data_IF_222969402074
#
_entry.id   IF_222969402074
#
_cell.length_a   1.000
_cell.length_b   1.000
_cell.length_c   1.000
_cell.angle_alpha   90.00
_cell.angle_beta   90.00
_cell.angle_gamma   90.00
#
_symmetry.space_group_name_H-M   'P 1'
#
loop_
_entity.id
_entity.type
_entity.pdbx_description
1 polymer ?
#
# COMPACT_ATOMS: atom_id res chain seq x y z
N UNK A 1 36.20 12.35 8.65
CA UNK A 1 35.11 12.15 8.23
C UNK A 1 35.08 10.91 8.89
N UNK A 2 35.59 9.90 9.63
CA UNK A 2 35.75 8.98 10.08
C UNK A 2 34.60 9.10 11.59
N UNK A 3 34.81 9.93 12.26
CA UNK A 3 34.51 10.41 13.15
C UNK A 3 33.19 10.50 13.74
N UNK A 4 32.11 10.94 12.84
CA UNK A 4 30.85 11.41 12.64
C UNK A 4 30.10 9.37 12.41
N UNK A 5 30.95 9.31 11.67
CA UNK A 5 30.36 7.54 11.67
C UNK A 5 30.34 6.86 12.70
N UNK A 6 31.91 7.42 13.27
CA UNK A 6 32.32 6.13 14.96
C UNK A 6 30.93 6.48 15.37
N UNK A 7 31.11 7.92 15.70
CA UNK A 7 29.71 8.07 16.98
C UNK A 7 28.07 7.05 16.61
N UNK A 8 27.76 7.29 14.80
CA UNK A 8 26.56 6.53 14.68
C UNK A 8 26.93 4.97 14.93
N UNK A 9 27.79 4.32 14.92
CA UNK A 9 27.93 3.01 14.77
C UNK A 9 27.93 2.51 16.75
N UNK A 10 28.08 3.70 17.24
CA UNK A 10 28.31 3.49 18.95
C UNK A 10 27.20 3.42 18.91
N UNK A 11 26.10 4.89 18.45
CA UNK A 11 24.78 4.77 18.99
C UNK A 11 23.90 3.34 18.78
N UNK A 12 24.04 3.07 17.41
CA UNK A 12 23.46 1.60 16.73
C UNK A 12 23.69 0.59 18.21
N UNK A 13 25.00 0.50 18.62
CA UNK A 13 25.15 -0.32 19.62
C UNK A 13 25.03 -0.41 21.08
N UNK A 14 24.93 0.60 21.30
CA UNK A 14 24.20 1.46 23.00
C UNK A 14 22.69 1.10 22.26
N UNK A 15 22.21 1.20 21.07
CA UNK A 15 20.70 0.63 21.32
C UNK A 15 20.53 -0.57 20.77
N UNK A 16 21.33 -1.56 20.62
CA UNK A 16 20.87 -2.76 19.81
C UNK A 16 20.33 -3.29 19.04
N UNK A 17 20.61 -1.99 18.14
CA UNK A 17 20.04 -2.39 16.40
C UNK A 17 20.98 -2.68 15.50
N UNK A 18 20.97 -3.85 15.53
CA UNK A 18 21.78 -4.98 14.63
C UNK A 18 22.50 -6.05 15.24
N UNK A 19 23.32 -5.99 14.36
CA UNK A 19 24.31 -7.25 14.90
C UNK A 19 24.79 -7.38 15.26
N UNK A 20 25.51 -6.80 16.82
CA UNK A 20 26.24 -6.78 17.84
C UNK A 20 27.68 -7.10 16.89
N UNK A 21 27.92 -8.62 17.03
CA UNK A 21 29.26 -8.77 16.61
C UNK A 21 29.82 -8.13 14.93
N UNK A 22 28.77 -7.96 14.11
CA UNK A 22 29.21 -7.31 13.09
C UNK A 22 29.85 -5.70 13.14
N UNK A 23 28.43 -4.96 14.04
CA UNK A 23 29.01 -3.47 14.77
C UNK A 23 30.16 -3.49 15.27
N UNK A 24 30.52 -4.24 15.92
CA UNK A 24 32.38 -4.15 16.63
C UNK A 24 33.24 -4.75 15.60
N UNK A 25 32.74 -5.05 14.89
CA UNK A 25 34.18 -5.53 13.94
C UNK A 25 34.46 -4.27 13.11
N UNK A 26 33.14 -3.29 12.53
CA UNK A 26 32.79 -2.02 12.35
C UNK A 26 33.60 -1.43 12.50
N UNK A 27 33.18 -1.02 13.76
CA UNK A 27 33.89 0.19 15.21
C UNK A 27 35.07 0.21 15.17
N UNK A 28 35.93 -1.33 15.62
CA UNK A 28 37.21 -1.69 15.58
C UNK A 28 38.06 -1.27 14.39
N UNK A 29 37.58 -1.18 12.88
CA UNK A 29 38.22 -0.88 11.86
C UNK A 29 38.23 1.02 11.63
N UNK A 30 36.94 1.25 11.86
CA UNK A 30 37.17 2.77 11.64
C UNK A 30 38.18 3.34 13.03
N UNK A 31 38.23 2.95 14.44
CA UNK A 31 39.60 3.35 15.20
C UNK A 31 40.44 3.12 14.25
N UNK A 32 40.49 2.44 13.76
CA UNK A 32 41.93 1.97 13.21
C UNK A 32 42.20 2.30 11.83
N UNK A 33 41.46 4.00 11.83
CA UNK A 33 41.03 4.54 10.40
C UNK A 33 40.90 3.97 9.06
N UNK A 34 40.88 2.55 8.79
CA UNK A 34 40.45 1.64 8.13
C UNK A 34 39.51 1.52 7.35
N UNK A 35 39.44 1.89 6.09
CA UNK A 35 38.27 2.10 5.02
C UNK A 35 36.92 0.98 4.83
N UNK A 36 36.06 0.83 5.53
CA UNK A 36 34.88 -0.22 5.64
C UNK A 36 34.71 -0.53 4.47
N UNK A 37 34.53 -2.10 4.31
CA UNK A 37 33.80 -2.49 3.04
C UNK A 37 32.60 -1.92 2.26
N UNK A 38 32.12 -1.80 1.03
CA UNK A 38 30.96 -1.66 0.71
C UNK A 38 29.68 -2.31 1.71
N UNK A 39 29.59 -3.55 1.94
CA UNK A 39 28.62 -4.21 2.32
C UNK A 39 28.48 -3.82 4.00
N UNK A 40 29.47 -3.27 4.41
CA UNK A 40 29.25 -3.07 5.93
C UNK A 40 28.80 -1.16 6.17
N UNK A 41 29.44 -0.54 4.73
CA UNK A 41 28.67 0.64 4.94
C UNK A 41 27.18 0.96 4.76
N UNK A 42 26.93 0.03 3.43
CA UNK A 42 25.61 -0.54 3.18
C UNK A 42 24.71 -0.72 4.47
N UNK A 43 25.61 -1.47 5.31
CA UNK A 43 24.63 -2.00 6.45
C UNK A 43 24.49 -0.90 7.47
N UNK A 44 25.48 0.11 7.72
CA UNK A 44 25.47 1.13 8.41
C UNK A 44 24.12 1.95 8.26
N UNK A 45 24.25 2.51 6.82
CA UNK A 45 23.58 3.31 6.10
C UNK A 45 21.82 2.60 6.22
N UNK A 46 21.94 1.61 5.86
CA UNK A 46 20.50 1.52 6.28
C UNK A 46 19.92 1.18 7.94
N UNK A 47 20.46 1.01 9.19
CA UNK A 47 20.22 1.19 10.33
C UNK A 47 20.95 2.51 10.41
N UNK A 48 21.38 3.49 10.14
CA UNK A 48 21.08 4.91 10.61
C UNK A 48 20.02 5.60 9.98
N UNK A 49 19.55 5.14 8.61
CA UNK A 49 18.08 5.57 7.92
C UNK A 49 17.26 4.85 8.72
N UNK A 50 16.80 3.64 9.10
CA UNK A 50 15.75 3.17 9.82
C UNK A 50 15.68 3.96 10.97
N UNK A 51 16.55 3.82 12.01
CA UNK A 51 16.71 4.06 13.13
C UNK A 51 16.76 5.32 13.81
N UNK A 52 17.77 5.72 13.36
CA UNK A 52 18.63 7.30 14.25
C UNK A 52 17.54 8.45 13.10
N UNK A 53 17.47 8.21 11.76
CA UNK A 53 17.02 9.25 10.84
C UNK A 53 15.69 8.81 10.32
N UNK A 54 14.92 8.60 11.10
CA UNK A 54 13.46 8.32 10.31
C UNK A 54 13.28 9.28 9.35
N UNK A 55 13.28 9.59 7.91
CA UNK A 55 12.58 10.56 7.35
C UNK A 55 11.14 10.42 7.44
N UNK A 56 10.54 11.37 7.60
CA UNK A 56 9.41 11.96 7.76
C UNK A 56 8.41 11.78 6.39
N UNK A 57 9.47 11.84 5.77
CA UNK A 57 9.37 11.49 3.93
C UNK A 57 8.75 10.06 3.81
N UNK A 58 7.25 9.95 4.06
CA UNK A 58 6.59 8.87 3.28
C UNK A 58 5.13 8.01 4.22
N UNK A 59 4.44 8.57 4.03
CA UNK A 59 3.20 8.77 4.55
C UNK A 59 2.86 7.42 3.50
N UNK A 60 3.39 7.36 2.22
CA UNK A 60 2.88 6.78 0.90
C UNK A 60 3.66 5.31 0.82
N UNK A 61 4.82 4.96 0.74
CA UNK A 61 5.25 3.93 0.86
C UNK A 61 5.48 2.93 1.99
N UNK A 62 5.11 3.35 3.19
CA UNK A 62 5.00 2.70 4.27
C UNK A 62 3.86 1.52 3.53
N UNK A 63 2.51 1.90 3.21
CA UNK A 63 1.50 0.90 2.35
C UNK A 63 2.28 -0.01 2.04
N UNK A 64 2.77 0.23 1.06
CA UNK A 64 3.50 -1.02 0.24
C UNK A 64 4.94 -1.82 0.77
N UNK A 65 5.05 -1.67 1.95
CA UNK A 65 5.93 -2.60 3.00
C UNK A 65 4.77 -3.09 3.57
N UNK A 66 4.23 -2.35 4.77
CA UNK A 66 3.36 -3.26 4.93
C UNK A 66 2.13 -4.42 4.34
N UNK A 67 2.21 -4.19 2.98
CA UNK A 67 1.63 -4.95 2.11
C UNK A 67 2.02 -6.38 1.55
N UNK A 68 3.55 -6.04 1.23
CA UNK A 68 4.83 -7.02 1.07
C UNK A 68 4.65 -8.10 2.26
N UNK A 69 4.69 -7.33 3.47
CA UNK A 69 5.43 -8.27 4.80
C UNK A 69 4.05 -9.61 5.16
N UNK A 70 2.76 -8.54 5.11
CA UNK A 70 1.60 -9.33 4.80
C UNK A 70 1.02 -10.52 4.10
N UNK A 71 2.30 -10.12 3.01
CA UNK A 71 2.61 -11.54 1.68
C UNK A 71 3.30 -12.34 2.22
N UNK A 72 4.70 -12.07 2.73
CA UNK A 72 5.60 -12.67 3.11
C UNK A 72 5.24 -13.42 4.57
N UNK A 73 4.70 -13.16 5.74
CA UNK A 73 3.58 -14.00 6.53
C UNK A 73 2.70 -14.66 6.51
N UNK A 74 1.46 -14.32 5.19
CA UNK A 74 1.03 -15.52 4.52
C UNK A 74 1.75 -16.41 3.93
N UNK A 75 2.77 -16.26 3.32
CA UNK A 75 3.83 -17.76 2.61
C UNK A 75 4.48 -18.05 3.42
N UNK A 76 4.70 -17.74 4.32
CA UNK A 76 5.58 -18.17 6.13
C UNK A 76 4.61 -19.31 6.58
N UNK A 77 3.24 -19.07 6.88
CA UNK A 77 2.03 -19.93 7.32
C UNK A 77 1.90 -20.93 6.15
N UNK A 78 2.28 -20.97 5.27
CA UNK A 78 2.45 -21.95 3.94
C UNK A 78 3.50 -23.45 4.24
N UNK A 79 4.51 -22.42 5.26
CA UNK A 79 5.55 -23.68 4.30
C UNK A 79 6.11 -23.93 6.06
N UNK A 80 6.00 -23.37 7.57
CA UNK A 80 5.85 -23.63 8.60
C UNK A 80 5.04 -24.80 9.27
N UNK A 81 4.27 -25.75 8.62
CA UNK A 81 3.62 -27.08 9.48
C UNK A 81 4.87 -28.28 8.82
N UNK A 82 5.81 -28.63 10.20
CA UNK A 82 6.20 -29.60 10.12
C UNK A 82 4.96 -30.88 10.19
N UNK A 83 4.37 -31.31 9.57
CA UNK A 83 3.89 -32.65 9.93
C UNK A 83 4.11 -33.58 9.12
N UNK A 84 4.55 -34.71 9.50
CA UNK A 84 4.86 -35.84 8.57
C UNK A 84 3.71 -36.35 7.92
N UNK A 85 3.75 -36.86 6.70
CA UNK A 85 2.22 -36.70 6.21
C UNK A 85 2.28 -38.91 6.30
N UNK A 86 1.24 -38.80 7.07
CA UNK A 86 -0.05 -39.99 7.23
C UNK A 86 -0.63 -40.32 5.57
N UNK A 87 0.39 -41.57 5.27
CA UNK A 87 -0.18 -41.55 4.29
C UNK A 87 -1.63 -42.47 3.54
N UNK A 88 -2.45 -41.00 3.44
CA UNK A 88 -3.51 -41.85 2.86
C UNK A 88 -3.47 -41.73 1.33
N UNK A 89 -3.58 -43.13 1.00
CA UNK A 89 -3.11 -43.68 0.07
C UNK A 89 -4.20 -43.07 -1.33
N UNK A 90 -5.08 -42.63 -1.13
CA UNK A 90 -5.91 -41.60 -2.64
C UNK A 90 -5.82 -40.89 -3.91
N UNK A 91 -5.14 -40.40 -3.50
CA UNK A 91 -4.79 -39.27 -4.40
C UNK A 91 -3.32 -39.26 -5.31
N UNK A 92 -3.23 -40.73 -5.61
CA UNK A 92 -1.64 -40.20 -6.22
C UNK A 92 -2.13 -40.45 -7.67
N UNK A 93 -1.52 -39.91 -8.69
CA UNK A 93 -1.63 -40.20 -10.52
C UNK A 93 -0.55 -40.79 -11.02
N UNK A 94 -0.98 -41.67 -11.83
CA UNK A 94 0.74 -42.09 -12.66
C UNK A 94 1.43 -41.29 -13.33
N UNK A 95 2.85 -41.27 -13.48
CA UNK A 95 3.71 -40.47 -13.93
C UNK A 95 3.30 -40.97 -15.74
N UNK A 96 3.04 -40.20 -16.43
CA UNK A 96 2.88 -40.47 -17.95
C UNK A 96 4.02 -41.10 -18.90
N UNK A 97 5.36 -40.60 -17.92
CA UNK A 97 6.97 -41.82 -18.71
C UNK A 97 7.01 -42.61 -18.03
N UNK A 98 6.56 -42.91 -17.25
CA UNK A 98 7.09 -44.22 -16.44
C UNK A 98 6.59 -44.76 -15.35
N UNK A 99 4.97 -44.69 -15.62
CA UNK A 99 3.95 -45.34 -14.83
C UNK A 99 3.96 -45.12 -13.21
N UNK A 100 4.98 -44.32 -12.73
CA UNK A 100 5.25 -44.24 -11.49
C UNK A 100 4.21 -43.56 -10.67
N UNK A 101 3.60 -43.65 -9.71
CA UNK A 101 2.68 -42.57 -8.77
C UNK A 101 3.24 -41.46 -8.20
N UNK A 102 2.75 -40.34 -8.49
CA UNK A 102 3.16 -39.28 -8.47
C UNK A 102 1.76 -38.50 -7.63
N UNK A 103 2.79 -38.04 -6.48
CA UNK A 103 1.50 -37.22 -5.24
C UNK A 103 1.45 -35.95 -5.99
N UNK A 104 -0.03 -35.21 -6.53
CA UNK A 104 -0.74 -34.60 -7.09
C UNK A 104 -0.19 -32.86 -6.74
N UNK A 105 1.07 -33.17 -5.65
CA UNK A 105 1.53 -31.92 -4.83
C UNK A 105 2.88 -31.44 -5.70
N UNK A 106 3.47 -32.47 -6.74
CA UNK A 106 4.64 -32.36 -6.93
C UNK A 106 4.94 -32.34 -8.66
N UNK A 107 5.12 -31.24 -8.92
CA UNK A 107 5.54 -30.82 -10.63
C UNK A 107 6.74 -31.75 -11.16
N UNK A 108 6.62 -32.80 -10.44
CA UNK A 108 7.91 -33.61 -11.78
C UNK A 108 7.79 -35.01 -11.08
N UNK A 109 8.29 -36.30 -11.39
CA UNK A 109 8.21 -37.25 -11.34
C UNK A 109 9.81 -37.62 -10.79
N UNK A 110 9.32 -38.00 -9.38
CA UNK A 110 10.61 -38.66 -7.91
C UNK A 110 11.61 -39.36 -8.85
N UNK A 111 11.27 -40.44 -9.79
CA UNK A 111 11.92 -41.79 -10.18
C UNK A 111 12.22 -41.40 -11.66
N UNK A 112 11.56 -40.61 -12.53
CA UNK A 112 12.82 -40.06 -14.53
C UNK A 112 12.57 -39.12 -14.26
N UNK A 113 12.67 -38.32 -13.54
CA UNK A 113 12.69 -36.75 -13.79
C UNK A 113 11.65 -35.81 -14.63
N UNK A 114 10.59 -36.26 -14.66
CA UNK A 114 9.36 -35.92 -16.34
C UNK A 114 8.51 -34.76 -15.24
N UNK A 115 8.63 -33.78 -15.34
CA UNK A 115 8.23 -32.72 -15.36
C UNK A 115 6.42 -32.63 -16.00
N UNK A 116 5.38 -32.53 -15.36
CA UNK A 116 3.83 -32.42 -15.42
C UNK A 116 3.22 -31.48 -14.99
N UNK A 117 2.49 -30.27 -15.75
CA UNK A 117 1.44 -29.76 -15.82
C UNK A 117 0.35 -30.50 -14.98
N UNK A 118 -0.61 -29.67 -14.47
CA UNK A 118 -1.51 -30.42 -13.53
C UNK A 118 -3.25 -30.65 -14.44
N UNK A 119 -3.06 -30.18 -15.98
CA UNK A 119 -3.30 -30.78 -16.86
C UNK A 119 -3.56 -31.74 -17.56
N UNK A 120 -2.12 -32.92 -17.38
CA UNK A 120 -1.75 -33.70 -18.18
C UNK A 120 -1.89 -35.00 -17.29
N UNK A 121 -2.23 -35.09 -16.41
CA UNK A 121 -2.59 -36.35 -15.32
C UNK A 121 -3.86 -37.06 -16.38
N UNK A 122 -3.83 -38.36 -16.72
CA UNK A 122 -4.48 -39.80 -16.97
C UNK A 122 -5.10 -39.94 -15.75
N UNK A 123 -6.36 -39.25 -15.78
CA UNK A 123 -7.20 -39.77 -14.69
C UNK A 123 -7.97 -40.84 -14.56
N UNK A 124 -7.67 -41.86 -13.85
CA UNK A 124 -8.07 -43.16 -13.66
C UNK A 124 -9.35 -42.79 -13.06
N UNK A 125 -10.13 -42.17 -12.54
CA UNK A 125 -11.08 -42.19 -12.14
C UNK A 125 -12.71 -41.47 -12.75
N UNK A 126 -12.01 -40.92 -14.51
CA UNK A 126 -13.02 -40.77 -15.10
C UNK A 126 -13.20 -41.47 -16.25
N UNK A 127 -12.79 -43.15 -16.28
CA UNK A 127 -13.65 -43.98 -17.07
C UNK A 127 -14.92 -44.71 -16.22
N UNK A 128 -14.73 -44.62 -15.01
CA UNK A 128 -15.86 -45.25 -14.02
C UNK A 128 -16.76 -44.21 -13.83
N UNK A 129 -16.66 -42.98 -13.79
CA UNK A 129 -17.76 -42.05 -13.37
C UNK A 129 -18.74 -41.13 -14.55
N UNK A 130 -18.06 -41.71 -15.88
CA UNK A 130 -18.92 -41.19 -16.81
C UNK A 130 -20.71 -41.67 -17.46
N UNK A 131 -20.92 -42.55 -16.29
CA UNK A 131 -22.55 -43.12 -16.45
C UNK A 131 -23.56 -42.79 -15.66
N UNK A 132 -23.36 -41.57 -14.75
CA UNK A 132 -24.24 -40.55 -14.06
C UNK A 132 -23.90 -38.89 -14.66
N UNK A 133 -25.22 -38.42 -15.26
CA UNK A 133 -25.98 -37.00 -14.25
C UNK A 133 -24.07 -35.93 -14.66
N UNK A 134 -24.73 -35.77 -16.29
CA UNK A 134 -25.51 -34.32 -16.62
C UNK A 134 -26.53 -33.16 -15.10
N UNK A 135 -26.02 -32.53 -15.69
CA UNK A 135 -26.26 -31.18 -15.22
C UNK A 135 -25.91 -30.47 -13.71
N UNK A 136 -25.22 -30.01 -14.12
CA UNK A 136 -25.04 -28.26 -13.62
C UNK A 136 -23.69 -27.33 -13.61
N UNK A 137 -23.68 -26.00 -14.20
CA UNK A 137 -23.20 -25.11 -14.68
C UNK A 137 -22.13 -25.03 -13.57
N UNK A 138 -20.84 -24.70 -13.77
CA UNK A 138 -19.84 -24.09 -13.32
C UNK A 138 -18.98 -23.50 -14.18
N UNK A 139 -19.16 -22.17 -13.60
CA UNK A 139 -18.50 -20.97 -14.41
C UNK A 139 -17.36 -20.60 -14.69
N UNK A 140 -16.86 -21.44 -15.87
CA UNK A 140 -15.16 -21.43 -16.15
C UNK A 140 -14.69 -20.61 -16.44
N UNK A 141 -13.98 -19.58 -15.95
CA UNK A 141 -12.92 -19.01 -16.18
C UNK A 141 -12.41 -19.13 -17.14
N UNK A 142 -13.25 -18.23 -18.26
CA UNK A 142 -12.33 -17.96 -19.68
C UNK A 142 -11.10 -17.73 -19.89
N UNK A 143 -9.90 -18.44 -19.27
CA UNK A 143 -8.66 -17.89 -19.62
C UNK A 143 -8.05 -17.19 -21.26
N UNK A 144 -7.94 -16.09 -21.66
CA UNK A 144 -7.97 -15.30 -22.55
C UNK A 144 -6.83 -16.41 -23.30
N UNK A 145 -6.93 -17.17 -24.41
CA UNK A 145 -5.92 -17.15 -25.09
C UNK A 145 -5.18 -16.25 -26.02
N UNK A 146 -5.36 -15.71 -26.07
CA UNK A 146 -4.53 -14.70 -26.40
C UNK A 146 -3.60 -14.70 -26.72
N UNK A 147 -2.75 -15.43 -27.95
CA UNK A 147 -0.88 -15.13 -28.52
C UNK A 147 -0.26 -14.19 -28.47
N UNK A 148 0.77 -13.70 -28.27
CA UNK A 148 1.73 -12.90 -28.42
C UNK A 148 2.82 -12.75 -29.44
N UNK A 149 3.75 -12.54 -29.98
CA UNK A 149 5.14 -12.82 -30.69
C UNK A 149 5.90 -12.33 -29.19
N UNK A 150 7.03 -12.91 -29.77
CA UNK A 150 7.93 -13.01 -28.65
C UNK A 150 8.77 -11.78 -29.65
N UNK A 151 9.01 -10.34 -28.70
CA UNK A 151 10.41 -9.34 -29.38
C UNK A 151 11.22 -9.31 -29.65
N UNK A 152 12.15 -10.56 -29.37
CA UNK A 152 13.38 -10.87 -29.90
C UNK A 152 13.30 -11.84 -31.39
N UNK A 153 12.47 -13.34 -30.98
CA UNK A 153 12.38 -13.97 -31.74
C UNK A 153 11.39 -14.70 -32.59
N UNK A 154 10.29 -13.53 -32.67
CA UNK A 154 9.28 -14.15 -33.15
C UNK A 154 8.41 -15.09 -33.02
N UNK A 155 8.70 -16.21 -31.92
CA UNK A 155 7.95 -16.99 -31.33
C UNK A 155 6.63 -16.58 -30.67
N UNK A 156 5.68 -17.75 -30.97
CA UNK A 156 3.91 -17.11 -30.47
C UNK A 156 3.99 -17.90 -29.28
N UNK A 157 4.15 -17.09 -28.25
CA UNK A 157 3.91 -17.07 -26.34
C UNK A 157 2.27 -16.88 -26.34
N UNK A 158 1.65 -17.29 -24.70
CA UNK A 158 1.19 -16.72 -24.03
C UNK A 158 1.33 -15.28 -23.80
N UNK A 159 -0.31 -14.24 -23.76
CA UNK A 159 0.16 -13.23 -22.83
C UNK A 159 0.32 -13.23 -21.80
N UNK A 160 0.17 -14.35 -20.79
CA UNK A 160 0.45 -14.78 -19.56
C UNK A 160 2.22 -14.82 -19.24
N UNK A 161 2.95 -15.32 -20.00
CA UNK A 161 3.88 -15.40 -19.99
C UNK A 161 5.06 -14.01 -20.14
N UNK A 162 5.83 -13.74 -19.16
CA UNK A 162 6.92 -12.70 -19.01
C UNK A 162 8.38 -13.37 -19.42
N UNK A 163 8.93 -14.51 -19.98
CA UNK A 163 9.98 -14.53 -20.60
C UNK A 163 9.74 -15.74 -21.57
N UNK A 164 10.27 -15.19 -23.02
CA UNK A 164 10.29 -16.15 -23.81
C UNK A 164 10.28 -17.35 -23.77
N UNK A 165 9.58 -18.96 -23.79
CA UNK A 165 10.19 -20.02 -23.30
C UNK A 165 11.67 -20.50 -24.23
N UNK A 166 11.34 -19.80 -26.01
CA UNK A 166 12.78 -20.37 -27.10
C UNK A 166 13.93 -19.38 -26.43
N UNK A 167 13.83 -18.35 -26.37
CA UNK A 167 15.33 -17.48 -26.43
C UNK A 167 14.83 -16.59 -24.92
N UNK A 168 14.61 -17.40 -23.81
CA UNK A 168 14.38 -16.28 -22.99
C UNK A 168 14.46 -14.77 -22.58
N UNK A 169 14.05 -14.13 -23.78
CA UNK A 169 13.93 -12.83 -24.10
C UNK A 169 12.46 -12.21 -22.50
N UNK A 170 13.01 -11.39 -21.91
CA UNK A 170 11.91 -11.09 -21.31
C UNK A 170 10.96 -10.09 -22.01
N UNK A 171 9.87 -10.37 -21.53
CA UNK A 171 8.44 -9.80 -22.74
C UNK A 171 7.50 -8.53 -21.79
N UNK A 172 8.28 -7.63 -21.79
CA UNK A 172 7.69 -6.45 -20.30
C UNK A 172 6.14 -6.27 -21.26
N UNK A 173 5.57 -6.34 -19.92
CA UNK A 173 4.37 -5.57 -20.31
C UNK A 173 4.15 -4.14 -20.81
N UNK A 174 4.08 -3.61 -21.87
CA UNK A 174 3.49 -3.09 -22.80
C UNK A 174 2.78 -2.40 -21.60
N UNK A 175 3.26 -1.35 -20.69
CA UNK A 175 2.30 -0.23 -19.90
C UNK A 175 1.65 0.48 -20.44
N UNK A 176 1.15 0.41 -21.35
CA UNK A 176 0.51 1.17 -22.17
C UNK A 176 -1.05 1.35 -22.15
N UNK A 177 -1.80 0.76 -21.40
CA UNK A 177 -2.90 0.36 -21.19
C UNK A 177 -3.54 0.83 -19.57
N UNK A 178 -2.66 1.06 -18.94
CA UNK A 178 -3.34 1.05 -17.15
C UNK A 178 -3.06 2.74 -16.62
N UNK A 179 -2.66 3.29 -17.33
CA UNK A 179 -3.01 4.78 -17.26
C UNK A 179 -4.22 5.29 -18.01
N UNK A 180 -4.69 4.79 -18.27
CA UNK A 180 -6.39 5.38 -18.30
C UNK A 180 -7.27 5.08 -17.47
N UNK A 181 -7.10 4.03 -16.74
CA UNK A 181 -7.99 3.60 -15.25
C UNK A 181 -8.04 3.76 -13.97
N UNK A 182 -6.56 5.18 -13.95
CA UNK A 182 -6.24 5.81 -12.97
C UNK A 182 -6.21 7.45 -13.17
N UNK A 183 -6.59 7.51 -14.19
CA UNK A 183 -7.32 9.45 -14.53
C UNK A 183 -8.82 9.24 -13.68
N UNK A 184 -9.53 8.19 -14.09
CA UNK A 184 -11.10 8.12 -13.73
C UNK A 184 -11.55 8.81 -12.32
N UNK A 185 -10.47 8.22 -11.50
CA UNK A 185 -10.03 8.46 -10.67
C UNK A 185 -9.66 9.97 -9.86
N UNK A 186 -8.49 10.12 -10.44
CA UNK A 186 -8.01 11.63 -9.74
C UNK A 186 -9.05 12.39 -10.01
N UNK A 187 -9.98 12.11 -11.24
CA UNK A 187 -10.72 13.46 -11.65
C UNK A 187 -12.11 13.84 -10.26
N UNK A 188 -12.25 12.92 -9.61
CA UNK A 188 -12.92 13.18 -8.65
C UNK A 188 -12.95 13.33 -7.32
N UNK A 189 -11.53 13.71 -7.08
CA UNK A 189 -11.11 14.31 -6.26
C UNK A 189 -10.61 15.69 -6.05
N UNK A 190 -10.27 16.07 -7.32
CA UNK A 190 -10.14 17.23 -7.88
C UNK A 190 -11.40 18.24 -7.96
N UNK A 191 -12.55 17.85 -8.30
CA UNK A 191 -13.62 18.58 -7.99
C UNK A 191 -14.06 18.74 -6.58
N UNK A 192 -13.81 18.16 -5.84
CA UNK A 192 -14.09 18.14 -4.07
C UNK A 192 -13.24 19.17 -3.65
N UNK A 193 -12.07 19.01 -3.80
CA UNK A 193 -11.01 20.24 -3.70
C UNK A 193 -11.88 21.18 -4.07
N UNK A 194 -11.88 21.78 -5.07
CA UNK A 194 -11.60 22.84 -5.53
C UNK A 194 -13.32 23.30 -4.95
N UNK A 195 -14.29 22.29 -5.23
CA UNK A 195 -15.74 22.51 -4.06
C UNK A 195 -15.43 23.63 -2.75
N UNK A 196 -14.89 22.77 -1.79
CA UNK A 196 -14.06 23.00 -0.63
C UNK A 196 -13.70 24.39 -0.59
N UNK A 197 -12.84 24.48 -1.48
CA UNK A 197 -11.72 25.90 -1.98
C UNK A 197 -12.92 27.14 -2.11
N UNK A 198 -13.53 26.77 -3.01
CA UNK A 198 -14.74 28.04 -3.21
C UNK A 198 -15.78 28.07 -1.95
N UNK A 199 -16.20 27.23 -1.18
CA UNK A 199 -17.00 27.23 0.06
C UNK A 199 -16.35 27.95 0.71
N UNK A 200 -14.95 28.15 0.95
CA UNK A 200 -13.90 28.28 1.82
C UNK A 200 -14.29 29.89 1.96
N UNK A 201 -13.76 30.34 0.64
CA UNK A 201 -14.10 32.31 -0.04
C UNK A 201 -15.15 32.77 0.47
N UNK A 202 -16.46 31.87 -0.33
CA UNK A 202 -17.89 32.41 -0.19
C UNK A 202 -17.99 33.04 1.36
N UNK A 203 -17.60 31.57 2.47
CA UNK A 203 -17.53 32.18 3.80
C UNK A 203 -16.51 33.35 4.04
N UNK A 204 -15.67 33.43 3.96
CA UNK A 204 -14.96 34.22 4.74
C UNK A 204 -14.91 35.37 4.47
N UNK A 205 -15.34 36.11 2.98
CA UNK A 205 -15.49 37.55 2.66
C UNK A 205 -16.43 37.86 3.18
N UNK A 206 -17.79 37.55 3.73
CA UNK A 206 -18.90 38.40 3.77
C UNK A 206 -19.10 38.24 5.73
N UNK A 207 -17.90 37.27 6.20
CA UNK A 207 -17.26 37.16 7.46
C UNK A 207 -16.59 38.62 7.86
N UNK A 208 -15.74 38.73 6.87
CA UNK A 208 -14.33 39.89 7.29
C UNK A 208 -15.24 41.10 7.40
N UNK A 209 -16.24 41.36 6.11
CA UNK A 209 -16.85 42.43 6.14
C UNK A 209 -17.69 42.59 7.49
N UNK A 210 -18.62 41.72 8.02
CA UNK A 210 -19.05 41.55 8.93
C UNK A 210 -18.09 41.83 10.53
N UNK A 211 -17.13 41.70 10.23
CA UNK A 211 -16.11 41.88 11.70
C UNK A 211 -15.87 43.42 11.63
N UNK A 212 -15.85 43.80 10.34
CA UNK A 212 -15.57 45.23 10.75
C UNK A 212 -16.40 46.00 10.98
N UNK A 213 -17.58 45.96 10.50
CA UNK A 213 -19.00 46.53 11.54
C UNK A 213 -19.01 46.18 12.93
N UNK A 214 -18.60 45.05 13.19
CA UNK A 214 -18.83 44.55 14.97
C UNK A 214 -17.94 45.54 15.65
N UNK A 215 -16.42 45.80 14.94
CA UNK A 215 -15.73 46.76 15.59
C UNK A 215 -16.54 48.19 15.59
N UNK A 216 -16.87 48.63 15.04
CA UNK A 216 -17.40 50.10 15.03
C UNK A 216 -19.01 50.28 16.38
N UNK A 217 -19.93 49.22 15.93
CA UNK A 217 -20.84 48.89 17.26
C UNK A 217 -19.78 48.63 18.98
N UNK A 218 -19.01 48.48 18.86
CA UNK A 218 -18.01 47.79 20.09
C UNK A 218 -17.45 49.32 20.53
N UNK A 219 -17.05 50.57 19.81
CA UNK A 219 -16.38 51.41 19.54
C UNK A 219 -16.97 52.44 20.73
N UNK A 220 -16.65 53.34 21.48
CA UNK A 220 -17.39 54.65 22.16
C UNK A 220 -18.47 55.05 21.19
N UNK A 221 -17.80 55.59 20.13
CA UNK A 221 -18.46 56.43 19.27
C UNK A 221 -19.98 55.52 18.73
N UNK A 222 -19.88 54.67 18.58
CA UNK A 222 -20.93 53.28 18.46
C UNK A 222 -21.74 53.20 19.89
N UNK A 223 -21.62 53.62 20.50
CA UNK A 223 -22.49 53.79 22.38
C UNK A 223 -23.03 54.42 21.76
N UNK A 224 -22.44 55.84 21.77
CA UNK A 224 -23.14 57.06 22.08
C UNK A 224 -24.29 56.85 20.54
N UNK A 225 -23.52 56.51 19.26
CA UNK A 225 -25.06 56.25 18.06
C UNK A 225 -25.84 55.87 18.75
N UNK A 226 -25.93 54.40 19.24
CA UNK A 226 -27.08 53.88 19.98
C UNK A 226 -28.02 54.49 20.50
N UNK A 227 -27.62 55.37 21.51
CA UNK A 227 -28.51 56.23 22.31
C UNK A 227 -29.24 57.47 21.57
N UNK A 228 -28.82 57.24 20.65
CA UNK A 228 -29.97 58.54 19.85
C UNK A 228 -30.82 57.47 18.75
N UNK A 229 -30.29 56.52 18.20
CA UNK A 229 -31.16 55.85 17.12
C UNK A 229 -31.55 54.65 17.40
N UNK A 230 -32.62 54.18 17.73
CA UNK A 230 -33.81 52.97 18.09
C UNK A 230 -33.38 51.89 17.02
N UNK A 231 -33.56 52.46 15.44
CA UNK A 231 -33.06 51.38 14.61
C UNK A 231 -31.29 50.89 14.44
N UNK A 232 -30.43 51.53 14.63
CA UNK A 232 -29.24 51.10 14.75
C UNK A 232 -29.03 50.20 15.86
N UNK A 233 -29.49 50.28 16.98
CA UNK A 233 -29.69 49.72 18.44
C UNK A 233 -29.97 47.86 18.16
N UNK A 234 -31.81 48.29 17.26
CA UNK A 234 -32.14 46.77 16.45
C UNK A 234 -30.67 46.25 15.88
N UNK A 235 -30.25 46.88 14.87
CA UNK A 235 -29.07 46.26 14.03
C UNK A 235 -27.99 45.47 14.48
N UNK A 236 -27.36 46.56 15.43
CA UNK A 236 -26.09 45.72 16.02
C UNK A 236 -26.37 44.53 16.68
N UNK A 237 -27.82 44.59 17.33
CA UNK A 237 -28.13 43.48 18.41
C UNK A 237 -28.12 41.81 17.63
N UNK A 238 -29.19 42.29 16.49
CA UNK A 238 -29.09 41.47 14.88
C UNK A 238 -27.83 40.99 14.77
N UNK A 239 -26.75 41.97 13.91
CA UNK A 239 -25.36 41.88 13.75
C UNK A 239 -24.55 40.67 15.17
N UNK A 240 -24.89 40.82 16.01
CA UNK A 240 -23.93 40.29 17.39
C UNK A 240 -24.87 38.72 17.66
N UNK A 241 -26.38 38.61 17.29
CA UNK A 241 -26.22 37.28 17.44
C UNK A 241 -26.03 36.78 15.91
N UNK A 242 -25.88 37.03 15.02
CA UNK A 242 -25.45 36.20 13.52
C UNK A 242 -24.03 35.53 14.15
N UNK A 243 -23.30 36.66 14.97
CA UNK A 243 -21.55 36.70 15.09
C UNK A 243 -21.57 35.11 15.73
N UNK A 244 -22.15 35.24 16.91
CA UNK A 244 -22.31 34.29 17.83
C UNK A 244 -22.88 33.16 17.51
N UNK A 245 -24.03 32.80 16.51
CA UNK A 245 -24.94 31.90 16.34
C UNK A 245 -23.96 31.22 15.32
N UNK A 246 -23.35 31.94 14.35
CA UNK A 246 -22.21 31.69 13.15
C UNK A 246 -21.29 30.88 13.65
N UNK A 247 -20.54 31.62 15.18
CA UNK A 247 -19.04 31.18 15.43
C UNK A 247 -19.05 29.89 16.48
N UNK A 248 -20.64 29.47 16.81
CA UNK A 248 -20.89 28.47 17.50
C UNK A 248 -21.08 26.92 16.46
N UNK A 249 -21.65 27.51 15.17
CA UNK A 249 -21.70 26.20 14.33
C UNK A 249 -20.50 25.84 13.07
N UNK A 250 -19.22 26.78 13.60
CA UNK A 250 -18.32 27.00 12.83
C UNK A 250 -17.57 25.73 14.07
N UNK A 251 -17.32 26.33 15.26
CA UNK A 251 -16.73 25.69 16.04
C UNK A 251 -17.29 23.82 16.21
N UNK A 252 -18.64 23.79 16.31
CA UNK A 252 -19.29 22.33 16.33
C UNK A 252 -19.02 21.67 14.84
N UNK A 253 -18.48 22.68 13.35
CA UNK A 253 -18.39 21.74 12.25
C UNK A 253 -16.81 21.08 12.48
N UNK A 254 -15.88 22.21 12.96
CA UNK A 254 -14.82 21.73 13.58
C UNK A 254 -14.62 20.15 14.23
N UNK A 255 -15.42 20.47 15.31
CA UNK A 255 -15.19 19.16 16.61
C UNK A 255 -15.59 17.83 15.23
N UNK A 256 -16.83 17.80 14.76
CA UNK A 256 -17.41 16.92 13.72
C UNK A 256 -16.60 16.64 12.78
N UNK A 257 -15.80 17.65 12.28
CA UNK A 257 -14.54 17.04 11.35
C UNK A 257 -13.25 16.62 11.45
N UNK A 258 -12.62 16.72 13.39
CA UNK A 258 -12.08 15.97 13.87
C UNK A 258 -12.15 14.82 14.14
N UNK A 259 -13.60 14.84 15.02
CA UNK A 259 -14.26 12.94 15.51
C UNK A 259 -14.44 12.44 13.99
N UNK A 260 -14.37 12.70 12.96
CA UNK A 260 -14.78 12.19 11.42
C UNK A 260 -12.81 11.37 11.14
N UNK A 261 -12.00 12.68 11.40
CA UNK A 261 -10.75 12.03 11.25
C UNK A 261 -10.08 11.03 12.17
N UNK A 262 -10.44 11.01 13.50
CA UNK A 262 -9.87 10.44 14.37
C UNK A 262 -10.81 8.95 14.29
N UNK A 263 -12.23 8.96 13.56
CA UNK A 263 -12.60 7.47 13.59
C UNK A 263 -12.23 6.64 12.31
N UNK A 264 -11.99 7.84 11.24
CA UNK A 264 -11.10 6.92 10.28
C UNK A 264 -9.99 6.52 10.59
N UNK A 265 -9.27 6.98 11.12
CA UNK A 265 -7.98 6.09 12.11
C UNK A 265 -7.81 4.84 12.21
N UNK A 266 -8.84 4.67 13.24
CA UNK A 266 -9.07 3.74 13.76
C UNK A 266 -9.64 2.57 13.25
N UNK A 267 -10.37 2.74 12.39
CA UNK A 267 -10.61 1.61 11.25
C UNK A 267 -9.68 0.70 10.46
#
# INVERSE_FOLDING_TARGET
MNKELIELVEQLTEFGYGDSLRLDSISKRLQNEQPLYPSDQKYVDMLVSKYLYPHEEESENTRKIGSLENKIQNVKQRYGGETNPSTDTSLSDLCPKCGSPVPRMFSFCSKCGAFHDEHNFIDTRKDQQKKEKRDHSSQQTFQDTSMKSCITCSSKIFKTHEFCPICGAHQGKNKLKDTKKFQSKQKRYAGMAAAGIISIIVGIIPAISLFQYSSLCSSIIGQLAQTFNLQILELCNHIQIIIIGGGILFIVGIVLLIARAVKIRRS
#
